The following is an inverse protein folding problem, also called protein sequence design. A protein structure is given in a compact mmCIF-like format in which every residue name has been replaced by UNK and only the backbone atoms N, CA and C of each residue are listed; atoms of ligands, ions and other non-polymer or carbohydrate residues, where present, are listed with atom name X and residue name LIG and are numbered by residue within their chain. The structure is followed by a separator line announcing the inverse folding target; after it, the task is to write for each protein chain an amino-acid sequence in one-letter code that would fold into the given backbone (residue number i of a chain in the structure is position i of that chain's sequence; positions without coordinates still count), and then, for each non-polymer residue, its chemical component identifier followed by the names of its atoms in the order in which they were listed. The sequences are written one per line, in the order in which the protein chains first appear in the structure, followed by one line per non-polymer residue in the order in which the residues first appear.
data_IF_684413332681
#
_entry.id   IF_684413332681
#
_cell.length_a   1.000
_cell.length_b   1.000
_cell.length_c   1.000
_cell.angle_alpha   90.00
_cell.angle_beta   90.00
_cell.angle_gamma   90.00
#
_symmetry.space_group_name_H-M   'P 1'
#
loop_
_entity.id
_entity.type
_entity.pdbx_description
1 polymer ?
#
# COMPACT_ATOMS: atom_id res chain seq x y z
N UNK A 1 12.36 4.80 17.35
CA UNK A 1 12.25 6.39 17.01
C UNK A 1 13.17 6.81 16.42
N UNK A 2 14.50 6.57 16.78
CA UNK A 2 15.34 6.81 16.20
C UNK A 2 15.96 6.10 14.85
N UNK A 3 16.03 4.48 15.45
CA UNK A 3 16.00 3.75 14.17
C UNK A 3 15.41 4.07 12.53
N UNK A 4 13.63 4.32 13.37
CA UNK A 4 12.77 4.68 11.70
C UNK A 4 13.26 6.13 11.59
N UNK A 5 13.59 6.94 11.70
CA UNK A 5 14.00 8.55 11.57
C UNK A 5 15.23 8.36 10.73
N UNK A 6 15.93 7.31 11.01
CA UNK A 6 17.27 6.77 10.58
C UNK A 6 17.07 6.34 8.67
N UNK A 7 16.50 5.41 8.87
CA UNK A 7 15.87 4.30 8.09
C UNK A 7 15.26 5.39 6.89
N UNK A 8 14.31 6.45 7.14
CA UNK A 8 13.72 7.09 6.21
C UNK A 8 14.70 7.94 5.71
N UNK A 9 16.26 8.62 6.45
CA UNK A 9 16.83 9.13 5.86
C UNK A 9 17.38 8.22 4.93
N UNK A 10 18.43 7.30 5.46
CA UNK A 10 18.75 6.30 4.39
C UNK A 10 17.92 6.09 3.07
N UNK A 11 16.78 5.54 3.18
CA UNK A 11 15.91 5.55 1.57
C UNK A 11 16.21 6.72 1.08
N UNK A 12 15.81 7.65 1.85
CA UNK A 12 15.79 8.88 0.41
C UNK A 12 17.41 9.37 0.28
N UNK A 13 18.34 9.12 0.70
CA UNK A 13 19.96 9.35 0.11
C UNK A 13 20.14 7.96 -1.01
N UNK A 14 19.30 7.14 -0.69
CA UNK A 14 19.76 6.05 -1.77
C UNK A 14 18.80 5.70 -3.05
N UNK A 15 17.55 6.48 -2.56
CA UNK A 15 16.77 6.54 -3.55
C UNK A 15 16.06 5.19 -3.46
N UNK A 16 15.94 4.57 -2.39
CA UNK A 16 15.31 2.93 -2.18
C UNK A 16 14.33 2.78 -1.81
N UNK A 17 12.75 2.09 -1.86
CA UNK A 17 12.10 2.15 -1.65
C UNK A 17 12.47 1.23 -0.30
N UNK A 18 11.20 1.32 0.78
CA UNK A 18 11.20 1.01 2.15
C UNK A 18 11.24 -0.61 2.17
N UNK A 19 12.60 -1.07 2.80
CA UNK A 19 12.04 -2.80 2.47
C UNK A 19 10.64 -2.93 2.85
N UNK A 20 10.37 -3.99 2.88
CA UNK A 20 8.93 -4.47 3.41
C UNK A 20 8.78 -5.19 4.14
N UNK A 21 9.80 -5.71 4.75
CA UNK A 21 10.05 -6.01 6.49
C UNK A 21 9.75 -5.20 7.49
N UNK A 22 10.42 -3.76 7.05
CA UNK A 22 10.50 -2.66 8.09
C UNK A 22 8.91 -1.93 8.11
N UNK A 23 8.84 -2.14 6.72
CA UNK A 23 7.24 -1.66 6.47
C UNK A 23 6.20 -2.11 7.28
N UNK A 24 6.32 -3.48 7.33
CA UNK A 24 5.62 -4.22 7.97
C UNK A 24 5.72 -3.92 9.86
N UNK A 25 6.76 -4.09 10.36
CA UNK A 25 7.17 -3.70 11.64
C UNK A 25 6.58 -2.49 12.02
N UNK A 26 6.68 -1.53 10.81
CA UNK A 26 6.17 0.02 10.97
C UNK A 26 5.14 -0.19 11.57
N UNK A 27 4.35 -1.04 11.21
CA UNK A 27 2.59 -1.22 11.59
C UNK A 27 2.27 -2.12 12.47
N UNK A 28 3.48 -2.77 12.85
CA UNK A 28 3.30 -3.80 13.69
C UNK A 28 2.16 -5.60 13.11
N UNK A 29 2.46 -5.43 12.39
CA UNK A 29 1.74 -6.60 11.58
C UNK A 29 2.72 -7.73 11.47
N UNK A 30 2.60 -9.43 11.20
CA UNK A 30 2.75 -10.09 10.47
C UNK A 30 2.52 -10.44 8.92
N UNK A 31 3.56 -10.92 8.60
CA UNK A 31 2.59 -11.50 7.00
C UNK A 31 2.94 -13.31 6.77
N UNK A 32 2.02 -13.10 5.76
CA UNK A 32 1.66 -14.83 5.84
C UNK A 32 1.78 -14.66 4.17
N UNK A 33 2.32 -16.03 3.67
CA UNK A 33 1.72 -15.92 2.34
C UNK A 33 1.42 -17.00 1.87
N UNK A 34 0.39 -17.22 1.06
CA UNK A 34 -0.41 -18.20 -0.10
C UNK A 34 0.19 -18.52 -1.47
N UNK A 35 -0.32 -19.39 -1.59
CA UNK A 35 0.13 -19.57 -3.59
C UNK A 35 -1.46 -19.34 -4.21
N UNK A 36 -1.36 -18.70 -5.47
CA UNK A 36 -2.40 -19.32 -5.82
C UNK A 36 -3.33 -20.20 -5.78
N UNK A 37 -2.34 -21.50 -6.13
CA UNK A 37 -3.37 -22.66 -5.78
C UNK A 37 -4.14 -22.97 -4.59
N UNK A 38 -3.52 -22.28 -3.50
CA UNK A 38 -4.14 -22.42 -2.51
C UNK A 38 -5.71 -21.22 -2.08
N UNK A 39 -5.39 -20.29 -2.33
CA UNK A 39 -6.27 -19.21 -2.71
C UNK A 39 -6.41 -18.23 -3.97
N UNK A 40 -7.64 -18.17 -4.48
CA UNK A 40 -7.36 -17.37 -6.07
C UNK A 40 -7.43 -15.52 -5.82
N UNK A 41 -7.14 -15.46 -4.80
CA UNK A 41 -6.94 -14.05 -3.96
C UNK A 41 -5.75 -13.23 -4.02
N UNK A 42 -5.74 -12.01 -4.13
CA UNK A 42 -4.66 -11.28 -3.79
C UNK A 42 -4.14 -10.75 -2.64
N UNK A 43 -4.49 -10.81 -2.04
CA UNK A 43 -4.52 -11.02 -0.28
C UNK A 43 -5.82 -10.55 0.92
N UNK A 44 -5.52 -10.40 2.08
CA UNK A 44 -6.04 -9.73 3.11
C UNK A 44 -5.81 -9.53 3.99
N UNK A 45 -6.35 -8.82 5.02
CA UNK A 45 -5.88 -8.11 6.33
C UNK A 45 -6.75 -9.11 7.47
N UNK A 46 -6.33 -9.71 8.25
CA UNK A 46 -6.96 -9.78 9.82
C UNK A 46 -6.51 -8.73 10.64
N UNK A 47 -7.31 -7.59 10.93
CA UNK A 47 -7.06 -6.81 12.13
C UNK A 47 -6.92 -7.06 13.46
N UNK A 48 -7.62 -8.38 13.86
CA UNK A 48 -7.86 -8.90 15.41
C UNK A 48 -5.86 -9.32 15.71
N UNK A 49 -6.22 -10.32 14.59
CA UNK A 49 -4.40 -10.94 15.05
C UNK A 49 -3.01 -10.07 14.47
N UNK A 50 -3.72 -9.08 13.78
CA UNK A 50 -2.39 -7.76 12.46
C UNK A 50 -1.88 -9.01 11.68
N UNK A 51 -2.39 -9.68 11.21
CA UNK A 51 -1.51 -10.54 9.97
C UNK A 51 -1.87 -9.62 8.69
N UNK A 52 -0.93 -9.56 7.62
CA UNK A 52 -1.79 -9.45 6.27
C UNK A 52 -1.30 -10.89 5.91
N UNK A 53 -2.44 -11.08 4.93
CA UNK A 53 -1.86 -12.56 4.16
C UNK A 53 -1.99 -12.40 2.51
N UNK A 54 -0.91 -12.35 1.84
CA UNK A 54 -0.29 -12.18 0.54
C UNK A 54 -0.12 -13.23 -0.44
N UNK A 55 -0.58 -13.26 -1.46
CA UNK A 55 -0.46 -13.62 -2.63
C UNK A 55 1.64 -13.95 -3.16
N UNK A 56 1.69 -15.39 -2.84
CA UNK A 56 3.05 -15.11 -3.09
C UNK A 56 4.09 -14.97 -4.65
N UNK A 57 2.84 -15.32 -5.34
CA UNK A 57 2.83 -15.24 -6.77
C UNK A 57 2.71 -13.90 -7.41
N UNK A 58 2.57 -12.90 -6.84
CA UNK A 58 2.53 -11.75 -7.29
C UNK A 58 3.64 -10.96 -7.53
N UNK A 59 3.59 -10.42 -8.86
CA UNK A 59 4.88 -9.40 -8.56
C UNK A 59 5.41 -8.34 -8.12
N UNK A 60 6.41 -8.07 -7.62
CA UNK A 60 7.03 -7.04 -6.52
C UNK A 60 5.93 -6.10 -6.18
N UNK A 61 5.61 -4.92 -7.74
CA UNK A 61 4.87 -3.91 -7.76
C UNK A 61 3.80 -4.08 -7.05
N UNK A 62 3.06 -5.11 -7.65
CA UNK A 62 1.21 -5.68 -7.53
C UNK A 62 1.56 -5.75 -5.79
N UNK A 63 2.52 -6.76 -5.41
CA UNK A 63 2.58 -7.05 -3.98
C UNK A 63 2.72 -5.96 -3.36
N UNK A 64 3.45 -5.06 -3.41
CA UNK A 64 3.25 -3.78 -2.83
C UNK A 64 1.87 -3.02 -2.67
N UNK A 65 1.78 -2.86 -3.76
CA UNK A 65 0.52 -1.96 -3.53
C UNK A 65 -0.33 -3.12 -3.20
N UNK A 66 -0.48 -4.40 -3.10
CA UNK A 66 -1.59 -4.95 -2.30
C UNK A 66 -1.22 -5.08 -0.88
N UNK A 67 -0.41 -4.94 -0.66
CA UNK A 67 -0.11 -5.15 1.44
C UNK A 67 -0.42 -3.65 1.75
N UNK A 68 0.38 -2.62 0.99
CA UNK A 68 -0.25 -0.92 1.29
C UNK A 68 -1.84 -0.95 1.74
N UNK A 69 -2.84 -1.76 0.45
CA UNK A 69 -4.27 -1.77 0.53
C UNK A 69 -4.27 -2.34 1.92
N UNK A 70 -4.05 -3.14 1.93
CA UNK A 70 -4.37 -4.25 2.94
C UNK A 70 -4.19 -3.18 4.71
N UNK A 71 -3.07 -2.56 4.74
CA UNK A 71 -2.53 -1.66 6.09
C UNK A 71 -3.52 -0.80 6.11
N UNK A 72 -4.09 -0.24 4.85
CA UNK A 72 -4.97 0.79 5.14
C UNK A 72 -6.36 0.67 5.43
N UNK A 73 -6.71 -1.27 5.90
CA UNK A 73 -7.78 -1.51 6.41
C UNK A 73 -6.99 -1.57 8.26
N UNK A 74 -6.11 -1.42 8.68
CA UNK A 74 -6.12 -1.61 9.69
C UNK A 74 -7.17 -1.26 10.67
N UNK A 75 -7.66 0.49 10.94
CA UNK A 75 -7.90 1.17 11.85
C UNK A 75 -9.45 0.99 11.54
N UNK A 76 -10.28 0.58 10.59
CA UNK A 76 -11.70 -0.05 10.18
C UNK A 76 -12.18 -0.90 11.22
N UNK A 77 -13.43 -0.88 11.68
CA UNK A 77 -14.04 -1.49 12.30
C UNK A 77 -14.74 -2.58 11.24
N UNK A 78 -13.96 -3.80 11.98
CA UNK A 78 -14.79 -5.13 11.18
C UNK A 78 -16.66 -5.08 10.68
N UNK A 79 -17.03 -4.77 12.36
CA UNK A 79 -18.19 -4.70 12.55
C UNK A 79 -18.86 -3.67 11.74
N UNK A 80 -18.60 -2.72 10.95
CA UNK A 80 -18.74 -1.63 10.48
C UNK A 80 -18.88 -1.60 8.21
N UNK A 81 -18.05 -2.91 8.23
CA UNK A 81 -17.46 -2.80 6.78
C UNK A 81 -18.80 -3.38 5.86
N UNK A 82 -19.33 -3.79 5.93
CA UNK A 82 -20.63 -3.91 5.05
C UNK A 82 -20.99 -2.49 4.72
N UNK A 83 -21.34 -1.87 6.05
CA UNK A 83 -22.21 -0.89 5.99
C UNK A 83 -21.56 0.62 5.28
N UNK A 84 -20.18 0.35 5.46
CA UNK A 84 -19.40 1.65 5.54
C UNK A 84 -18.04 0.76 3.96
N UNK A 85 -18.20 0.15 3.51
CA UNK A 85 -17.59 -0.95 2.33
C UNK A 85 -16.78 0.48 1.30
N UNK A 86 -17.59 1.26 0.97
CA UNK A 86 -16.93 1.97 0.16
C UNK A 86 -16.57 3.32 0.19
N UNK A 87 -16.99 3.83 1.54
CA UNK A 87 -15.69 4.64 2.39
C UNK A 87 -14.36 4.26 2.43
N UNK A 88 -14.80 2.76 3.40
CA UNK A 88 -13.20 2.08 4.14
C UNK A 88 -12.58 2.10 2.71
N UNK A 89 -12.89 1.38 1.70
CA UNK A 89 -11.94 1.05 0.38
C UNK A 89 -11.01 2.23 -0.43
N UNK A 90 -12.12 3.45 -0.41
CA UNK A 90 -11.85 4.42 -0.89
C UNK A 90 -10.51 5.04 0.24
N UNK A 91 -10.31 4.97 1.52
CA UNK A 91 -10.00 5.52 2.20
C UNK A 91 -8.60 4.72 2.21
N UNK A 92 -8.68 3.31 1.88
CA UNK A 92 -7.58 2.24 1.91
C UNK A 92 -6.59 2.38 0.73
N UNK A 93 -7.51 2.55 -0.31
CA UNK A 93 -6.43 3.38 -2.22
C UNK A 93 -6.13 4.59 -1.65
N UNK A 94 -6.41 4.96 -0.94
CA UNK A 94 -5.82 7.01 -0.96
C UNK A 94 -4.85 6.58 0.02
N UNK A 95 -4.74 5.96 1.04
CA UNK A 95 -3.54 5.52 2.06
C UNK A 95 -2.39 4.86 1.14
N UNK A 96 -2.84 3.98 0.20
CA UNK A 96 -2.30 3.21 -0.98
C UNK A 96 -1.26 4.17 -1.41
N UNK A 97 -1.89 4.86 -2.68
CA UNK A 97 -1.25 6.14 -3.32
C UNK A 97 -0.59 6.99 -2.78
N UNK A 98 -0.59 7.32 -1.60
CA UNK A 98 -0.48 8.20 -0.72
C UNK A 98 1.46 7.37 -0.38
N UNK A 99 1.46 6.32 -0.15
CA UNK A 99 2.74 5.56 0.51
C UNK A 99 3.38 4.78 -0.63
N UNK A 100 2.77 4.82 -1.84
CA UNK A 100 3.11 4.34 -3.14
C UNK A 100 3.94 5.83 -3.82
N UNK A 101 3.48 6.75 -3.54
CA UNK A 101 3.91 7.97 -4.00
C UNK A 101 5.20 8.56 -3.36
N UNK A 102 5.33 8.42 -1.82
CA UNK A 102 6.52 8.12 -1.42
C UNK A 102 8.18 7.74 -2.07
N UNK A 103 7.60 6.53 -2.76
CA UNK A 103 8.75 5.94 -2.97
C UNK A 103 9.22 6.87 -4.65
N UNK A 104 8.48 7.73 -5.11
CA UNK A 104 8.62 8.08 -6.21
C UNK A 104 9.16 9.23 -6.73
N UNK A 105 9.78 10.09 -8.26
CA UNK A 105 10.47 10.91 -7.94
C UNK A 105 9.24 11.79 -8.74
N UNK A 106 8.67 12.70 -7.55
CA UNK A 106 7.86 14.17 -7.52
C UNK A 106 7.82 15.09 -8.73
N UNK A 107 9.59 15.24 -8.95
CA UNK A 107 9.52 16.06 -9.98
C UNK A 107 9.33 15.82 -10.94
N UNK A 108 9.30 14.43 -11.38
CA UNK A 108 9.56 14.19 -12.81
C UNK A 108 8.07 13.15 -12.46
N UNK A 109 6.73 13.29 -12.49
CA UNK A 109 6.19 12.48 -12.44
C UNK A 109 5.07 12.74 -13.48
N UNK A 110 4.87 11.41 -13.96
CA UNK A 110 3.74 10.44 -14.73
C UNK A 110 2.92 9.50 -14.44
N UNK A 111 1.68 10.10 -14.71
CA UNK A 111 0.37 9.39 -13.21
C UNK A 111 0.35 8.25 -14.56
N UNK A 112 0.41 7.91 -15.88
CA UNK A 112 0.45 6.79 -16.67
C UNK A 112 1.21 5.77 -16.41
N UNK A 113 2.34 6.54 -16.19
CA UNK A 113 3.49 5.48 -15.58
C UNK A 113 3.40 4.34 -14.63
N UNK A 114 3.21 5.52 -13.33
CA UNK A 114 2.38 5.56 -11.79
C UNK A 114 1.41 4.29 -12.30
N UNK A 115 0.61 4.02 -12.82
CA UNK A 115 -0.51 3.47 -12.52
C UNK A 115 -0.13 2.37 -13.71
N UNK A 116 0.59 1.83 -13.82
CA UNK A 116 0.86 0.74 -15.04
C UNK A 116 2.14 0.34 -13.90
N UNK A 117 2.86 1.06 -13.06
CA UNK A 117 3.82 -0.13 -12.79
C UNK A 117 3.03 -0.67 -11.68
N UNK A 118 2.43 0.25 -10.60
CA UNK A 118 1.77 -0.75 -9.56
C UNK A 118 0.44 -1.46 -9.92
N UNK A 119 -0.06 -1.14 -11.06
CA UNK A 119 -1.39 -2.03 -11.69
C UNK A 119 -1.62 -1.27 -10.69
N UNK A 120 -2.73 -0.20 -11.00
CA UNK A 120 -3.78 0.55 -10.42
C UNK A 120 -5.13 1.11 -11.42
N UNK A 121 -5.06 0.67 -12.71
CA UNK A 121 -5.87 1.00 -13.86
C UNK A 121 -7.10 0.24 -13.46
N UNK A 122 -7.52 -0.74 -12.76
CA UNK A 122 -8.71 -1.44 -12.13
C UNK A 122 -9.22 -1.26 -10.69
N UNK A 123 -8.34 -0.29 -10.27
CA UNK A 123 -8.48 -0.07 -8.71
C UNK A 123 -9.19 1.84 -8.72
N UNK A 124 -8.68 2.65 -9.55
CA UNK A 124 -8.58 4.06 -9.54
C UNK A 124 -8.15 4.56 -10.53
N UNK A 125 -9.19 5.62 -10.97
CA UNK A 125 -9.20 6.30 -12.43
C UNK A 125 -7.53 7.58 -12.09
N UNK A 126 -7.00 8.27 -13.24
CA UNK A 126 -5.94 9.15 -13.47
C UNK A 126 -6.52 10.28 -12.21
N UNK A 127 -7.78 11.35 -12.36
CA UNK A 127 -8.36 12.09 -11.60
C UNK A 127 -8.22 11.35 -10.31
N UNK A 128 -8.10 10.27 -9.93
CA UNK A 128 -7.91 9.85 -8.36
C UNK A 128 -6.41 9.83 -8.05
N UNK A 129 -5.74 9.86 -8.77
CA UNK A 129 -3.92 9.71 -8.60
C UNK A 129 -4.15 10.91 -8.71
N UNK A 130 -4.31 11.96 -9.76
CA UNK A 130 -3.39 12.96 -9.80
C UNK A 130 -3.48 14.07 -8.72
N UNK A 131 -5.22 14.22 -8.49
CA UNK A 131 -5.59 15.16 -6.94
C UNK A 131 -4.48 14.15 -5.40
N UNK A 132 -3.82 13.27 -5.37
CA UNK A 132 -3.76 12.82 -4.39
C UNK A 132 -2.26 13.31 -4.51
N UNK A 133 -1.77 13.17 -5.80
CA UNK A 133 -0.50 13.99 -5.91
C UNK A 133 -0.39 15.36 -6.13
N UNK A 134 -1.09 15.99 -6.10
CA UNK A 134 -1.62 17.45 -6.11
C UNK A 134 -1.88 17.84 -4.09
N UNK A 135 -2.19 16.74 -3.60
CA UNK A 135 -2.07 16.90 -1.99
C UNK A 135 -1.10 17.16 -1.73
N UNK A 136 -0.24 16.28 -1.94
CA UNK A 136 1.19 15.82 -1.06
C UNK A 136 2.18 16.80 -2.03
N UNK A 137 1.95 17.39 -2.66
CA UNK A 137 2.80 18.31 -2.95
C UNK A 137 2.74 19.89 -2.57
N UNK A 138 1.54 20.06 -1.78
CA UNK A 138 0.58 21.09 -1.31
C UNK A 138 1.89 21.62 0.19
#
# INVERSE_FOLDING_TARGET
MSNWLFLLFYRNWYEEAMPEKELLEQFNVSLCEFSSNEWPRNGFLDPINRVVYINGDLPPDTRLKVILHELGHLEHNPKHYERLREKYEAQANRDMIHELLKNENLDDFNYLHFMEKYNLTTICDETFVKNEYLKMMR
#
